data_IF_707093127642
#
_entry.id   IF_707093127642
#
_cell.length_a   1.000
_cell.length_b   1.000
_cell.length_c   1.000
_cell.angle_alpha   90.00
_cell.angle_beta   90.00
_cell.angle_gamma   90.00
#
_symmetry.space_group_name_H-M   'P 1'
#
loop_
_entity.id
_entity.type
_entity.pdbx_description
1 polymer ?
#
# COMPACT_ATOMS: atom_id res chain seq x y z
N UNK A 1 -2.36 -5.83 50.07
CA UNK A 1 -3.50 -6.69 49.89
C UNK A 1 -4.64 -5.73 49.63
N UNK A 2 -5.15 -6.45 48.42
CA UNK A 2 -6.54 -5.95 47.59
C UNK A 2 -7.61 -4.77 47.81
N UNK A 3 -7.92 -4.30 47.01
CA UNK A 3 -8.50 -4.91 45.35
C UNK A 3 -9.56 -3.43 45.03
N UNK A 4 -9.59 -2.92 43.43
CA UNK A 4 -11.01 -3.36 43.23
C UNK A 4 -12.07 -2.53 43.47
N UNK A 5 -12.90 -1.78 42.60
CA UNK A 5 -13.47 -0.97 41.71
C UNK A 5 -14.86 -0.60 41.61
N UNK A 6 -14.96 0.23 40.63
CA UNK A 6 -16.81 0.86 40.14
C UNK A 6 -16.84 2.33 40.36
N UNK A 7 -17.17 3.06 40.05
CA UNK A 7 -17.81 3.26 38.72
C UNK A 7 -19.25 4.16 39.27
N UNK A 8 -19.61 4.95 39.03
CA UNK A 8 -21.22 5.58 38.61
C UNK A 8 -21.69 7.06 37.87
N UNK A 9 -21.80 7.22 36.73
CA UNK A 9 -22.09 7.82 35.72
C UNK A 9 -22.57 9.48 36.57
N UNK A 10 -22.69 10.43 36.43
CA UNK A 10 -23.64 11.59 36.48
C UNK A 10 -23.32 12.74 35.39
N UNK A 11 -24.14 12.29 34.37
CA UNK A 11 -25.36 13.38 33.15
C UNK A 11 -24.82 14.52 33.59
N UNK A 12 -24.03 15.30 32.71
CA UNK A 12 -24.86 16.41 32.21
C UNK A 12 -24.66 16.57 30.50
N UNK A 13 -25.96 16.87 30.63
CA UNK A 13 -26.46 17.74 29.36
C UNK A 13 -26.43 18.98 29.29
N UNK A 14 -25.53 18.98 28.45
CA UNK A 14 -25.73 20.71 27.89
C UNK A 14 -25.49 20.74 25.89
N UNK A 15 -26.76 20.85 25.79
CA UNK A 15 -26.90 21.20 24.03
C UNK A 15 -26.02 22.53 23.33
N UNK A 16 -25.30 21.50 22.29
CA UNK A 16 -24.63 22.63 20.92
C UNK A 16 -25.38 22.05 19.46
N UNK A 17 -26.56 23.24 19.43
CA UNK A 17 -26.98 22.82 18.13
C UNK A 17 -26.69 22.99 17.15
N UNK A 18 -26.28 21.61 16.14
CA UNK A 18 -25.77 21.65 15.19
C UNK A 18 -26.00 21.92 13.72
N UNK A 19 -25.38 23.10 13.44
CA UNK A 19 -25.74 23.48 12.29
C UNK A 19 -25.29 22.74 11.42
N UNK A 20 -26.52 22.07 10.71
CA UNK A 20 -25.72 20.92 9.54
C UNK A 20 -25.51 22.37 8.21
N UNK A 21 -24.26 21.94 7.78
CA UNK A 21 -24.04 22.42 6.49
C UNK A 21 -23.88 21.23 5.24
N UNK A 22 -24.36 21.92 4.56
CA UNK A 22 -25.19 20.83 3.69
C UNK A 22 -23.42 20.68 2.42
N UNK A 23 -22.77 19.81 2.91
CA UNK A 23 -21.49 19.23 1.95
C UNK A 23 -22.11 18.53 1.10
N UNK A 24 -22.57 18.95 -0.21
CA UNK A 24 -22.24 18.02 -1.22
C UNK A 24 -21.19 16.64 -1.45
N UNK A 25 -21.86 15.61 -1.17
CA UNK A 25 -21.69 14.40 -1.28
C UNK A 25 -21.12 14.40 -2.85
N UNK A 26 -19.88 14.74 -2.94
CA UNK A 26 -18.97 14.35 -3.93
C UNK A 26 -18.91 12.46 -3.74
N UNK A 27 -19.74 11.52 -4.82
CA UNK A 27 -18.92 10.38 -4.62
C UNK A 27 -17.86 10.26 -4.90
N UNK A 28 -17.23 9.67 -3.47
CA UNK A 28 -15.86 9.02 -3.56
C UNK A 28 -15.54 7.90 -5.01
N UNK A 29 -14.87 7.69 -5.59
CA UNK A 29 -14.27 6.59 -6.63
C UNK A 29 -14.92 5.66 -5.38
N UNK A 30 -14.63 4.41 -6.46
CA UNK A 30 -14.81 3.20 -5.40
C UNK A 30 -13.63 2.95 -5.04
N UNK A 31 -13.64 2.43 -4.06
CA UNK A 31 -11.96 1.91 -3.22
C UNK A 31 -11.40 0.90 -4.60
N UNK A 32 -10.09 1.57 -5.29
CA UNK A 32 -9.45 0.96 -5.58
C UNK A 32 -9.60 -0.55 -5.56
N UNK A 33 -9.89 -1.73 -6.55
CA UNK A 33 -10.20 -3.00 -6.55
C UNK A 33 -8.40 -3.68 -5.39
N UNK A 34 -9.32 -4.32 -4.85
CA UNK A 34 -8.93 -5.24 -3.63
C UNK A 34 -7.53 -5.19 -4.47
N UNK A 35 -6.12 -4.58 -4.14
CA UNK A 35 -5.05 -5.48 -4.65
C UNK A 35 -4.85 -6.65 -4.00
N UNK A 36 -4.94 -7.70 -4.85
CA UNK A 36 -4.43 -9.23 -4.70
C UNK A 36 -3.29 -9.33 -4.09
N UNK A 37 -2.83 -9.58 -3.22
CA UNK A 37 -1.41 -9.68 -2.73
C UNK A 37 -1.19 -11.20 -2.92
N UNK A 38 -0.39 -11.05 -4.42
CA UNK A 38 0.54 -12.50 -4.75
C UNK A 38 1.60 -12.24 -4.38
N UNK A 39 1.88 -13.74 -3.01
CA UNK A 39 3.04 -13.63 -2.16
C UNK A 39 4.07 -14.69 -3.09
N UNK A 40 5.26 -14.42 -4.24
CA UNK A 40 5.65 -15.30 -4.94
C UNK A 40 7.43 -15.49 -3.80
N UNK A 41 7.74 -17.02 -4.24
CA UNK A 41 8.65 -17.80 -3.55
C UNK A 41 9.87 -17.52 -4.23
N UNK A 42 10.85 -16.86 -4.13
CA UNK A 42 12.59 -16.71 -5.05
C UNK A 42 13.35 -17.37 -4.23
N UNK A 43 14.16 -17.54 -5.24
CA UNK A 43 15.62 -18.28 -4.27
C UNK A 43 16.12 -17.18 -3.90
N UNK A 44 17.23 -17.36 -2.65
CA UNK A 44 17.88 -16.81 -1.89
C UNK A 44 18.80 -16.02 -2.61
N UNK A 45 19.54 -16.39 -3.74
CA UNK A 45 20.44 -15.91 -4.89
C UNK A 45 19.76 -14.72 -5.81
N UNK A 46 18.76 -14.86 -6.22
CA UNK A 46 17.63 -14.04 -6.84
C UNK A 46 17.36 -12.61 -6.09
N UNK A 47 16.77 -12.87 -4.76
CA UNK A 47 16.62 -12.55 -3.47
C UNK A 47 17.63 -11.38 -3.24
N UNK A 48 18.97 -11.84 -3.54
CA UNK A 48 20.18 -10.62 -2.94
C UNK A 48 20.37 -10.42 -4.25
N UNK A 49 20.19 -10.69 -5.51
CA UNK A 49 20.85 -9.98 -6.36
C UNK A 49 19.45 -8.74 -6.82
N UNK A 50 18.19 -9.07 -6.36
CA UNK A 50 17.75 -7.93 -6.30
C UNK A 50 17.94 -6.75 -5.56
N UNK A 51 18.14 -7.27 -4.17
CA UNK A 51 18.95 -6.12 -2.75
C UNK A 51 19.72 -5.37 -3.72
N UNK A 52 21.03 -5.96 -4.32
CA UNK A 52 22.06 -5.20 -4.96
C UNK A 52 21.57 -4.35 -6.13
N UNK A 53 20.82 -4.52 -7.10
CA UNK A 53 20.24 -3.32 -7.86
C UNK A 53 19.29 -2.42 -7.56
N UNK A 54 18.71 -2.52 -5.98
CA UNK A 54 18.08 -1.91 -5.59
C UNK A 54 18.98 -0.91 -4.88
N UNK A 55 20.08 -1.21 -4.28
CA UNK A 55 21.22 -0.08 -3.45
C UNK A 55 21.99 0.71 -4.76
N UNK A 56 22.29 -0.18 -5.77
CA UNK A 56 22.50 0.70 -6.70
C UNK A 56 21.64 1.85 -7.60
N UNK A 57 20.09 1.43 -7.44
CA UNK A 57 19.50 2.45 -8.00
C UNK A 57 19.63 3.58 -6.66
N UNK A 58 19.51 3.31 -5.46
CA UNK A 58 18.90 4.54 -4.47
C UNK A 58 20.62 5.21 -4.75
N UNK A 59 22.24 4.06 -5.04
CA UNK A 59 23.13 5.26 -5.33
C UNK A 59 23.05 6.04 -5.98
N UNK A 60 22.28 6.05 -7.20
CA UNK A 60 22.39 6.95 -8.47
C UNK A 60 21.10 8.20 -7.75
N UNK A 61 20.77 7.94 -6.80
CA UNK A 61 20.09 8.90 -6.27
C UNK A 61 18.21 9.00 -6.19
N UNK A 62 18.01 7.81 -6.80
CA UNK A 62 16.54 7.25 -7.09
C UNK A 62 16.50 6.63 -5.51
N UNK A 63 15.44 7.09 -4.70
CA UNK A 63 15.07 6.04 -3.63
C UNK A 63 13.60 5.88 -3.87
N UNK A 64 13.55 4.06 -4.05
CA UNK A 64 12.09 3.23 -4.18
C UNK A 64 11.58 2.62 -3.41
N UNK A 65 10.69 2.15 -2.99
CA UNK A 65 10.11 1.05 -2.30
C UNK A 65 10.66 -0.08 -2.51
N UNK A 66 10.87 -1.27 -1.90
CA UNK A 66 11.29 -2.25 -2.25
C UNK A 66 10.56 -3.15 -3.49
N UNK A 67 8.95 -2.81 -2.51
CA UNK A 67 7.65 -3.18 -2.96
C UNK A 67 7.64 -2.99 -4.54
N UNK A 68 7.67 -1.75 -4.64
CA UNK A 68 7.61 -0.67 -6.12
C UNK A 68 8.79 -0.89 -6.85
N UNK A 69 10.19 -1.15 -6.21
CA UNK A 69 11.48 -1.74 -7.85
C UNK A 69 10.87 -2.92 -8.42
N UNK A 70 10.56 -4.12 -7.29
CA UNK A 70 10.26 -5.55 -7.62
C UNK A 70 9.01 -5.42 -9.04
N UNK A 71 7.89 -4.42 -8.04
CA UNK A 71 7.32 -4.35 -9.02
C UNK A 71 7.29 -3.84 -10.52
N UNK A 72 8.25 -2.82 -10.56
CA UNK A 72 8.72 -1.72 -12.01
C UNK A 72 9.53 -2.97 -12.91
N UNK A 73 9.97 -3.91 -12.00
CA UNK A 73 11.35 -4.81 -12.85
C UNK A 73 10.29 -6.19 -12.99
N UNK A 74 9.27 -6.38 -12.60
CA UNK A 74 8.47 -7.33 -13.58
C UNK A 74 7.59 -6.76 -14.34
N UNK A 75 6.91 -5.17 -14.58
CA UNK A 75 6.48 -4.94 -15.53
C UNK A 75 7.26 -4.86 -16.38
N UNK A 76 8.28 -3.99 -16.44
CA UNK A 76 9.77 -4.00 -17.93
C UNK A 76 9.86 -5.67 -18.42
N UNK A 77 10.35 -6.98 -17.24
CA UNK A 77 9.88 -8.04 -18.35
C UNK A 77 8.91 -8.42 -19.12
N UNK A 78 7.88 -8.38 -18.13
CA UNK A 78 6.67 -8.71 -19.20
C UNK A 78 6.51 -7.89 -20.73
N UNK A 79 6.90 -7.03 -20.74
CA UNK A 79 6.79 -6.00 -21.27
C UNK A 79 7.56 -6.03 -22.46
N UNK A 80 8.92 -6.60 -22.07
CA UNK A 80 9.82 -7.22 -23.17
C UNK A 80 9.29 -8.50 -23.60
N UNK A 81 8.79 -9.23 -22.83
CA UNK A 81 8.24 -11.17 -23.45
C UNK A 81 7.19 -10.64 -24.27
N UNK A 82 6.12 -9.45 -23.84
CA UNK A 82 4.79 -9.59 -24.79
C UNK A 82 5.76 -8.46 -26.28
N UNK A 83 6.69 -8.12 -26.11
CA UNK A 83 7.31 -7.06 -27.60
C UNK A 83 7.63 -8.37 -28.38
N UNK A 84 8.58 -8.94 -27.98
CA UNK A 84 9.35 -10.52 -28.19
C UNK A 84 8.63 -11.02 -29.10
N UNK A 85 7.39 -11.67 -28.28
CA UNK A 85 6.38 -12.83 -28.84
C UNK A 85 5.33 -12.17 -29.80
N UNK A 86 4.96 -10.74 -29.32
CA UNK A 86 4.44 -10.19 -30.88
C UNK A 86 5.59 -9.99 -32.02
N UNK A 87 6.50 -9.73 -31.78
CA UNK A 87 7.17 -9.65 -33.10
C UNK A 87 7.69 -10.80 -33.72
N UNK A 88 7.46 -11.99 -32.82
CA UNK A 88 7.34 -13.27 -33.65
C UNK A 88 6.34 -14.18 -33.78
N UNK A 89 4.98 -13.91 -34.24
CA UNK A 89 3.99 -13.80 -34.72
C UNK A 89 3.55 -13.79 -35.97
#
# INVERSE_FOLDING_TARGET
>A
MAQRKNSTTSKRVSGKRKLVSPTESIPKPPPSEEEVALNVEISKAVGWRLKIALLHLEAGGRKTAKKQFVQEALIAALNRFDDEYQSGA
#
